data_IF_195490228830
#
_entry.id   IF_195490228830
#
_cell.length_a   1.000
_cell.length_b   1.000
_cell.length_c   1.000
_cell.angle_alpha   90.00
_cell.angle_beta   90.00
_cell.angle_gamma   90.00
#
_symmetry.space_group_name_H-M   'P 1'
#
loop_
_entity.id
_entity.type
_entity.pdbx_description
1 polymer ?
#
# COMPACT_ATOMS: atom_id res chain seq x y z
N UNK A 1 -12.70 -5.06 11.41
CA UNK A 1 -11.20 -5.76 11.61
C UNK A 1 -11.76 -6.50 10.42
N UNK A 2 -10.71 -5.91 9.29
CA UNK A 2 -10.62 -7.32 8.11
C UNK A 2 -9.66 -8.13 8.40
N UNK A 3 -9.42 -9.48 8.47
CA UNK A 3 -8.83 -10.26 8.01
C UNK A 3 -8.01 -10.38 7.19
N UNK A 4 -7.37 -10.36 7.08
CA UNK A 4 -6.40 -10.60 5.62
C UNK A 4 -7.20 -11.98 5.08
N UNK A 5 -7.77 -11.27 3.44
CA UNK A 5 -8.72 -12.42 2.58
C UNK A 5 -7.85 -13.01 1.70
N UNK A 6 -7.33 -11.98 1.21
CA UNK A 6 -6.33 -12.26 -0.07
C UNK A 6 -4.83 -13.46 0.10
N UNK A 7 -4.37 -13.85 1.18
CA UNK A 7 -3.31 -14.39 1.92
C UNK A 7 -3.36 -15.78 2.64
N UNK A 8 -3.77 -17.21 2.42
CA UNK A 8 -3.58 -17.69 3.67
C UNK A 8 -2.37 -17.65 4.34
N UNK A 9 -2.98 -17.50 5.55
CA UNK A 9 -1.78 -17.92 6.49
C UNK A 9 -1.32 -19.07 7.23
N UNK A 10 -0.02 -19.19 7.64
CA UNK A 10 -0.21 -20.96 8.09
C UNK A 10 0.22 -20.53 9.12
N UNK A 11 -0.15 -19.62 10.12
CA UNK A 11 0.14 -19.95 11.83
C UNK A 11 -0.97 -19.95 12.17
N UNK A 12 -0.98 -20.49 13.47
CA UNK A 12 -0.79 -19.41 14.45
C UNK A 12 0.77 -20.25 14.54
N UNK A 13 1.98 -19.49 14.75
CA UNK A 13 3.39 -19.70 15.49
C UNK A 13 3.56 -19.57 17.28
N UNK A 14 4.18 -20.30 17.67
CA UNK A 14 4.61 -19.56 18.78
C UNK A 14 6.06 -18.54 18.56
N UNK A 15 6.05 -17.52 19.72
CA UNK A 15 6.97 -16.37 19.58
C UNK A 15 8.41 -16.82 19.82
N UNK A 16 8.48 -17.87 20.60
CA UNK A 16 10.12 -18.59 20.65
C UNK A 16 10.37 -19.19 19.56
N UNK A 17 9.21 -19.99 18.49
CA UNK A 17 9.69 -20.66 17.11
C UNK A 17 10.16 -19.31 16.03
N UNK A 18 9.22 -18.04 16.35
CA UNK A 18 9.93 -17.37 15.24
C UNK A 18 11.12 -16.56 15.66
N UNK A 19 11.56 -16.32 16.64
CA UNK A 19 12.67 -15.64 17.58
C UNK A 19 13.98 -16.25 18.32
N UNK A 20 14.02 -17.74 18.44
CA UNK A 20 14.53 -18.35 19.36
C UNK A 20 15.65 -17.73 20.03
N UNK A 21 16.27 -16.86 19.38
CA UNK A 21 17.43 -16.29 20.69
C UNK A 21 17.27 -14.82 20.91
N UNK A 22 15.89 -14.48 20.54
CA UNK A 22 15.36 -13.67 21.60
C UNK A 22 14.44 -13.91 22.25
N UNK A 23 13.66 -14.69 22.69
CA UNK A 23 12.27 -14.90 23.34
C UNK A 23 12.19 -16.58 23.48
N UNK A 24 12.22 -16.64 25.17
CA UNK A 24 11.48 -18.11 25.30
C UNK A 24 10.19 -18.58 25.43
N UNK A 25 9.53 -17.03 25.46
CA UNK A 25 7.91 -17.03 25.35
C UNK A 25 7.07 -17.62 24.22
N UNK A 26 6.37 -18.66 24.75
CA UNK A 26 5.29 -19.67 23.97
C UNK A 26 4.21 -18.85 23.82
N UNK A 27 3.45 -17.78 23.68
CA UNK A 27 2.81 -17.18 23.20
C UNK A 27 2.33 -17.25 21.83
N UNK A 28 0.90 -17.52 21.35
CA UNK A 28 0.85 -17.83 19.75
C UNK A 28 0.51 -16.62 19.22
N UNK A 29 1.46 -15.96 18.50
CA UNK A 29 1.20 -15.47 16.99
C UNK A 29 0.30 -15.59 15.63
N UNK A 30 -0.82 -15.15 15.99
CA UNK A 30 -1.85 -15.50 15.00
C UNK A 30 -1.52 -14.79 13.55
N UNK A 31 -1.06 -13.59 13.46
CA UNK A 31 -0.51 -12.69 12.44
C UNK A 31 0.58 -11.83 12.78
N UNK A 32 1.09 -11.07 11.80
CA UNK A 32 1.56 -9.84 11.43
C UNK A 32 0.89 -8.83 11.18
N UNK A 33 1.02 -7.42 12.07
CA UNK A 33 0.07 -6.26 11.49
C UNK A 33 1.14 -4.85 11.96
N UNK A 34 0.63 -3.80 11.58
CA UNK A 34 1.15 -2.46 11.76
C UNK A 34 0.79 -2.04 13.29
N UNK A 35 1.64 -1.28 13.79
CA UNK A 35 1.41 -0.47 15.29
C UNK A 35 0.21 0.18 15.99
N UNK A 36 -0.23 0.25 14.89
CA UNK A 36 -2.08 1.03 15.18
C UNK A 36 -2.91 0.01 14.98
N UNK A 37 -2.92 -1.56 14.23
CA UNK A 37 -3.80 -2.25 13.95
C UNK A 37 -3.26 -3.60 14.60
N UNK A 38 -2.38 -3.52 15.49
CA UNK A 38 -1.98 -5.30 15.98
C UNK A 38 -2.33 -4.96 17.61
N UNK A 39 -3.40 -6.22 17.60
CA UNK A 39 -3.89 -6.59 19.18
C UNK A 39 -2.78 -7.67 19.58
N UNK A 40 -3.59 -8.28 20.84
CA UNK A 40 -2.53 -8.90 21.62
C UNK A 40 -1.90 -10.16 21.09
N UNK A 41 -2.61 -10.78 20.15
CA UNK A 41 -2.08 -12.21 19.13
C UNK A 41 -1.42 -11.52 18.11
N UNK A 42 -1.35 -11.02 18.00
CA UNK A 42 -0.09 -9.97 16.75
C UNK A 42 1.14 -9.79 16.77
N UNK A 43 1.61 -9.86 16.05
CA UNK A 43 3.72 -9.01 15.67
C UNK A 43 3.45 -8.40 14.96
N UNK A 44 4.32 -7.16 15.61
CA UNK A 44 4.42 -5.62 14.94
C UNK A 44 5.95 -5.62 15.19
N UNK A 45 6.12 -4.24 14.28
CA UNK A 45 7.66 -3.81 14.07
C UNK A 45 7.83 -1.82 14.40
N UNK A 46 8.73 -1.77 14.46
CA UNK A 46 9.21 -0.58 15.19
C UNK A 46 10.68 -0.59 15.23
N UNK A 47 10.73 0.54 13.94
CA UNK A 47 12.48 0.81 13.78
C UNK A 47 12.77 2.41 13.87
N UNK A 48 11.71 3.17 13.81
CA UNK A 48 12.01 5.02 13.86
C UNK A 48 11.33 5.22 14.82
N UNK A 49 11.78 6.36 15.69
CA UNK A 49 11.36 7.23 16.52
C UNK A 49 9.86 7.76 15.76
N UNK A 50 9.75 8.05 14.46
CA UNK A 50 8.60 8.81 13.77
C UNK A 50 7.18 7.98 13.93
N UNK A 51 7.60 6.93 14.08
CA UNK A 51 6.74 5.96 14.77
C UNK A 51 6.32 5.91 16.39
N UNK A 52 7.02 7.14 17.47
CA UNK A 52 6.76 6.32 18.99
C UNK A 52 5.75 6.55 19.45
N UNK A 53 4.69 7.71 18.58
CA UNK A 53 3.33 7.48 19.39
C UNK A 53 2.15 6.05 18.98
N UNK A 54 2.80 5.96 18.07
CA UNK A 54 1.75 4.55 17.53
C UNK A 54 2.30 3.21 18.37
N UNK A 55 4.04 3.34 18.86
CA UNK A 55 4.45 2.06 19.70
C UNK A 55 4.03 2.34 20.93
N UNK A 56 4.17 4.04 21.61
CA UNK A 56 3.59 3.74 22.64
C UNK A 56 1.94 3.28 22.98
N UNK A 57 1.22 2.99 22.19
CA UNK A 57 -0.29 2.66 22.07
C UNK A 57 -0.43 1.82 21.10
N UNK A 58 0.62 0.84 20.68
CA UNK A 58 0.11 -0.52 20.40
C UNK A 58 -0.60 -1.48 21.39
N UNK A 59 -1.19 -2.54 20.37
CA UNK A 59 -2.16 -3.76 21.56
C UNK A 59 -1.33 -4.80 21.15
N UNK A 60 -0.18 -5.27 20.84
CA UNK A 60 0.67 -6.61 20.21
C UNK A 60 0.88 -7.05 20.88
N UNK A 61 1.20 -8.13 21.16
CA UNK A 61 1.59 -9.66 21.77
C UNK A 61 2.76 -9.17 21.47
N UNK A 62 3.87 -9.17 20.84
CA UNK A 62 5.50 -8.88 20.29
C UNK A 62 5.28 -7.96 19.44
N UNK A 63 6.68 -7.12 19.45
CA UNK A 63 7.29 -5.58 18.65
C UNK A 63 8.77 -6.27 18.38
N UNK A 64 8.55 -6.53 17.09
CA UNK A 64 10.26 -6.43 16.76
C UNK A 64 10.96 -5.18 16.85
N UNK A 65 12.24 -5.08 17.15
CA UNK A 65 12.67 -3.31 17.40
C UNK A 65 13.83 -3.77 17.65
N UNK A 66 14.64 -2.53 18.03
CA UNK A 66 16.39 -2.29 18.74
C UNK A 66 16.36 -1.87 19.73
N UNK A 67 17.23 -2.05 20.47
CA UNK A 67 17.34 -2.26 21.95
C UNK A 67 16.86 -0.78 22.41
N UNK A 68 17.32 0.13 21.71
CA UNK A 68 17.50 1.69 22.21
C UNK A 68 15.83 2.41 22.04
N UNK A 69 14.90 1.33 20.98
CA UNK A 69 13.38 2.22 21.33
C UNK A 69 12.70 1.13 21.83
N UNK A 70 13.10 0.31 22.30
CA UNK A 70 12.03 -1.01 23.44
C UNK A 70 11.83 0.16 24.17
N UNK A 71 11.84 1.02 24.99
CA UNK A 71 11.58 2.40 26.29
C UNK A 71 10.07 2.42 26.13
N UNK A 72 10.29 2.84 24.85
CA UNK A 72 8.82 3.23 24.04
C UNK A 72 7.52 2.25 23.66
N UNK A 73 7.93 1.07 24.13
CA UNK A 73 6.88 -0.27 23.81
C UNK A 73 5.91 0.08 25.40
N UNK A 74 4.83 -0.37 25.47
CA UNK A 74 4.00 -0.85 26.86
C UNK A 74 4.60 -2.20 27.00
N UNK A 75 4.47 -2.47 28.33
CA UNK A 75 5.01 -3.46 29.12
C UNK A 75 3.91 -4.62 28.61
N UNK A 76 2.88 -4.44 28.09
CA UNK A 76 2.46 -5.48 27.64
C UNK A 76 2.49 -6.12 26.56
N UNK A 77 3.77 -5.48 25.77
CA UNK A 77 4.42 -5.94 24.21
C UNK A 77 5.70 -6.24 24.48
N UNK A 78 5.85 -7.56 24.13
CA UNK A 78 7.23 -8.00 24.53
C UNK A 78 8.12 -7.61 23.21
N UNK A 79 9.01 -6.99 23.90
CA UNK A 79 10.01 -6.56 22.78
C UNK A 79 11.36 -7.24 22.21
N UNK A 80 11.34 -7.89 21.33
CA UNK A 80 12.10 -8.82 20.10
C UNK A 80 13.38 -8.22 19.50
N UNK A 81 14.17 -7.50 20.57
CA UNK A 81 15.45 -6.95 19.80
C UNK A 81 16.37 -7.33 19.16
N UNK A 82 16.48 -6.71 17.97
CA UNK A 82 17.15 -7.48 16.67
C UNK A 82 18.25 -6.19 16.14
N UNK A 83 19.01 -6.85 15.51
CA UNK A 83 19.86 -6.09 14.96
C UNK A 83 19.57 -5.39 13.40
N UNK A 84 18.35 -6.52 12.67
CA UNK A 84 17.90 -5.82 11.75
C UNK A 84 15.88 -5.97 11.58
N UNK A 85 15.13 -4.86 11.88
CA UNK A 85 14.02 -5.16 12.81
C UNK A 85 13.62 -5.52 11.15
N UNK A 86 13.53 -4.75 9.66
CA UNK A 86 13.11 -5.04 8.79
C UNK A 86 13.60 -6.60 8.46
N UNK A 87 14.42 -7.04 8.20
CA UNK A 87 14.79 -8.31 7.53
C UNK A 87 14.12 -9.34 8.80
N UNK A 88 14.07 -9.31 10.07
CA UNK A 88 13.42 -10.19 10.84
C UNK A 88 11.39 -10.34 10.56
N UNK A 89 11.09 -9.03 10.54
CA UNK A 89 10.51 -8.56 9.86
C UNK A 89 9.94 -9.41 8.98
N UNK A 90 10.87 -9.43 7.57
CA UNK A 90 10.41 -9.99 6.81
C UNK A 90 10.45 -11.82 6.54
N UNK A 91 11.57 -12.07 7.57
CA UNK A 91 11.34 -13.34 7.75
C UNK A 91 9.92 -14.49 8.20
N UNK A 92 9.77 -13.37 9.24
CA UNK A 92 8.44 -14.10 9.65
C UNK A 92 7.29 -14.03 9.00
N UNK A 93 7.17 -12.69 8.26
CA UNK A 93 6.37 -12.22 7.44
C UNK A 93 6.07 -13.40 5.99
N UNK A 94 7.35 -14.03 5.59
CA UNK A 94 7.92 -15.24 4.71
C UNK A 94 7.03 -16.78 5.27
N UNK A 95 7.13 -16.74 6.92
CA UNK A 95 6.97 -17.99 7.52
C UNK A 95 4.44 -17.82 7.66
N UNK A 96 4.37 -16.83 7.75
CA UNK A 96 2.86 -16.86 7.77
C UNK A 96 2.47 -16.66 6.25
N UNK A 97 3.29 -15.91 5.72
CA UNK A 97 2.48 -15.87 4.36
C UNK A 97 3.45 -16.01 3.16
N UNK A 98 4.22 -17.28 2.62
CA UNK A 98 5.57 -18.23 1.61
C UNK A 98 4.70 -17.48 0.69
N UNK A 99 3.21 -17.13 -0.10
CA UNK A 99 2.86 -16.69 -1.19
C UNK A 99 2.67 -15.29 -1.65
N UNK A 100 3.14 -14.95 -0.94
CA UNK A 100 3.21 -13.10 -0.63
C UNK A 100 4.21 -12.57 -1.23
N UNK A 101 5.38 -13.11 -1.51
CA UNK A 101 6.70 -12.44 -1.83
C UNK A 101 6.65 -12.43 -3.50
N UNK A 102 5.64 -12.51 -4.60
CA UNK A 102 5.23 -12.36 -5.71
C UNK A 102 4.27 -12.26 -6.02
N UNK A 103 3.43 -11.70 -7.15
CA UNK A 103 2.16 -12.14 -7.88
C UNK A 103 2.12 -13.18 -8.85
N UNK A 104 2.03 -13.95 -8.01
CA UNK A 104 1.42 -15.85 -9.17
C UNK A 104 0.05 -15.13 -9.57
N UNK A 105 0.41 -15.82 -10.70
CA UNK A 105 -1.25 -15.82 -11.30
C UNK A 105 -2.16 -16.63 -10.88
N UNK A 106 -3.15 -16.12 -11.03
CA UNK A 106 -4.36 -16.17 -10.06
C UNK A 106 -5.24 -17.60 -11.29
N UNK A 107 -5.68 -18.48 -10.77
CA UNK A 107 -5.30 -19.92 -11.59
C UNK A 107 -6.93 -19.99 -11.64
N UNK A 108 -7.50 -19.53 -11.01
CA UNK A 108 -9.05 -19.76 -10.33
C UNK A 108 -9.76 -18.57 -11.49
N UNK A 109 -9.50 -17.94 -12.42
CA UNK A 109 -10.02 -17.05 -13.41
C UNK A 109 -10.54 -17.80 -14.19
N UNK A 110 -12.41 -17.56 -14.38
CA UNK A 110 -13.11 -17.87 -15.28
C UNK A 110 -14.04 -16.39 -16.03
N UNK A 111 -14.90 -16.97 -17.24
CA UNK A 111 -15.36 -15.69 -17.60
C UNK A 111 -16.34 -15.31 -16.77
N UNK A 112 -16.64 -13.60 -16.70
CA UNK A 112 -17.92 -13.47 -16.01
C UNK A 112 -19.24 -13.90 -16.34
N UNK A 113 -19.76 -13.95 -15.47
CA UNK A 113 -21.15 -13.88 -15.95
C UNK A 113 -21.89 -13.77 -15.12
N UNK A 114 -22.76 -13.37 -16.14
CA UNK A 114 -24.18 -12.33 -15.78
C UNK A 114 -25.33 -12.68 -14.56
N UNK A 115 -25.06 -14.64 -14.43
CA UNK A 115 -25.60 -14.86 -13.85
C UNK A 115 -25.47 -14.86 -12.05
N UNK A 116 -24.23 -14.80 -12.12
CA UNK A 116 -23.40 -14.61 -10.66
C UNK A 116 -23.55 -13.26 -9.91
N UNK A 117 -23.41 -11.78 -11.07
CA UNK A 117 -23.21 -10.11 -10.81
C UNK A 117 -24.37 -10.29 -10.78
N UNK A 118 -25.79 -10.48 -10.67
CA UNK A 118 -27.24 -9.26 -11.04
C UNK A 118 -26.86 -7.96 -10.60
N UNK A 119 -27.08 -7.23 -12.00
CA UNK A 119 -26.83 -5.67 -12.19
C UNK A 119 -25.58 -5.17 -12.19
N UNK A 120 -25.10 -6.36 -12.85
CA UNK A 120 -23.00 -5.43 -13.08
C UNK A 120 -22.95 -5.94 -14.81
N UNK A 121 -23.25 -4.65 -15.57
CA UNK A 121 -22.65 -5.05 -17.18
C UNK A 121 -21.30 -5.54 -16.86
N UNK A 122 -21.03 -6.04 -18.33
CA UNK A 122 -19.36 -6.94 -18.40
C UNK A 122 -19.37 -6.17 -20.27
N UNK A 123 -18.21 -6.34 -20.39
CA UNK A 123 -17.80 -6.19 -21.66
C UNK A 123 -17.35 -7.42 -21.92
N UNK A 124 -16.28 -7.53 -23.19
CA UNK A 124 -16.08 -8.87 -23.46
C UNK A 124 -14.83 -9.42 -23.00
N UNK A 125 -14.46 -10.92 -23.01
CA UNK A 125 -13.19 -11.14 -22.36
C UNK A 125 -13.02 -10.76 -20.77
N UNK A 126 -14.00 -11.01 -19.97
CA UNK A 126 -13.84 -10.32 -18.70
C UNK A 126 -13.88 -11.33 -17.98
N UNK A 127 -12.33 -11.86 -17.18
CA UNK A 127 -12.42 -12.80 -15.73
C UNK A 127 -12.52 -12.25 -14.58
N UNK A 128 -12.51 -13.14 -13.84
CA UNK A 128 -13.24 -12.91 -12.63
C UNK A 128 -12.69 -14.17 -11.70
N UNK A 129 -11.74 -13.90 -10.78
CA UNK A 129 -11.36 -14.82 -9.99
C UNK A 129 -12.52 -15.69 -8.63
N UNK A 130 -12.17 -16.06 -8.13
CA UNK A 130 -12.88 -16.86 -6.30
C UNK A 130 -13.29 -15.52 -5.57
N UNK A 131 -14.52 -15.92 -5.47
CA UNK A 131 -15.21 -14.90 -3.88
C UNK A 131 -15.02 -13.36 -4.53
N UNK A 132 -14.88 -12.68 -5.70
CA UNK A 132 -14.99 -11.34 -6.12
C UNK A 132 -16.29 -11.09 -6.25
N UNK A 133 -16.88 -9.99 -5.20
CA UNK A 133 -17.45 -9.48 -5.20
C UNK A 133 -17.78 -7.87 -6.02
N UNK A 134 -18.75 -7.73 -6.59
CA UNK A 134 -19.09 -6.17 -7.08
C UNK A 134 -20.63 -6.01 -7.26
N UNK A 135 -20.52 -4.56 -7.34
CA UNK A 135 -21.90 -4.03 -6.38
C UNK A 135 -22.66 -3.97 -7.61
N UNK A 136 -24.10 -3.72 -7.50
CA UNK A 136 -24.50 -2.98 -8.53
C UNK A 136 -24.77 -2.07 -8.87
N UNK A 137 -25.15 -2.06 -10.65
CA UNK A 137 -24.81 -0.71 -11.70
C UNK A 137 -23.44 -0.58 -12.24
N UNK A 138 -22.46 -1.60 -11.61
CA UNK A 138 -21.11 -1.86 -12.12
C UNK A 138 -20.97 -1.50 -13.47
N UNK A 139 -20.03 -1.49 -14.21
CA UNK A 139 -19.52 -1.40 -15.61
C UNK A 139 -18.04 -1.79 -15.43
N UNK A 140 -17.87 -3.19 -15.77
CA UNK A 140 -16.53 -3.63 -15.94
C UNK A 140 -16.37 -3.69 -17.98
N UNK A 141 -14.97 -3.02 -18.51
CA UNK A 141 -14.79 -2.50 -19.62
C UNK A 141 -13.96 -3.84 -20.48
N UNK A 142 -13.87 -4.15 -20.91
CA UNK A 142 -13.27 -5.66 -22.09
C UNK A 142 -11.72 -5.62 -21.54
N UNK A 143 -11.63 -7.15 -21.60
CA UNK A 143 -10.39 -7.64 -21.07
C UNK A 143 -9.83 -7.53 -19.83
N UNK A 144 -10.57 -6.92 -19.15
CA UNK A 144 -10.34 -7.12 -17.24
C UNK A 144 -10.35 -8.03 -17.01
N UNK A 145 -9.34 -8.05 -15.85
CA UNK A 145 -8.72 -9.04 -14.89
C UNK A 145 -8.98 -8.81 -13.50
N UNK A 146 -10.33 -9.41 -12.77
CA UNK A 146 -10.64 -9.29 -11.31
C UNK A 146 -10.30 -10.33 -10.57
N UNK A 147 -8.97 -10.70 -9.86
CA UNK A 147 -8.42 -11.54 -9.24
C UNK A 147 -9.30 -12.32 -7.72
N UNK A 148 -9.37 -13.02 -7.76
CA UNK A 148 -9.69 -13.41 -6.47
C UNK A 148 -9.43 -12.40 -4.92
N UNK A 149 -11.06 -12.63 -4.34
CA UNK A 149 -11.67 -11.52 -3.33
C UNK A 149 -11.11 -10.72 -3.39
N UNK A 150 -11.12 -10.03 -4.49
CA UNK A 150 -11.53 -8.17 -4.98
C UNK A 150 -13.05 -7.84 -4.41
N UNK A 151 -13.02 -7.00 -3.80
CA UNK A 151 -14.39 -6.13 -3.63
C UNK A 151 -14.28 -4.96 -4.43
N UNK A 152 -15.66 -4.67 -4.85
CA UNK A 152 -15.97 -3.67 -5.76
C UNK A 152 -17.66 -3.00 -5.53
N UNK A 153 -17.27 -1.93 -4.91
CA UNK A 153 -18.84 -1.18 -4.29
C UNK A 153 -19.57 -0.88 -5.88
N UNK A 154 -20.55 -0.36 -5.71
CA UNK A 154 -22.11 0.28 -6.64
C UNK A 154 -21.27 0.74 -7.49
N UNK A 155 -22.20 1.21 -8.55
CA UNK A 155 -21.98 2.25 -9.54
C UNK A 155 -20.56 2.84 -9.63
N UNK A 156 -20.06 1.44 -10.13
CA UNK A 156 -18.42 2.34 -10.79
C UNK A 156 -18.07 1.73 -12.19
N UNK A 157 -17.32 2.63 -12.61
CA UNK A 157 -17.24 2.27 -13.96
C UNK A 157 -15.31 1.92 -13.66
N UNK A 158 -15.66 0.66 -14.32
CA UNK A 158 -13.90 0.25 -14.42
C UNK A 158 -13.91 0.00 -16.14
N UNK A 159 -12.87 0.37 -16.32
CA UNK A 159 -12.53 0.80 -18.14
C UNK A 159 -11.32 -0.85 -18.69
N UNK A 160 -11.59 -1.15 -19.69
CA UNK A 160 -11.03 -2.14 -20.49
C UNK A 160 -9.65 -2.21 -20.42
N UNK A 161 -8.56 -3.36 -20.16
CA UNK A 161 -7.62 -4.03 -20.00
C UNK A 161 -6.99 -3.48 -18.53
N UNK A 162 -7.64 -3.55 -17.67
CA UNK A 162 -7.41 -3.33 -16.48
C UNK A 162 -7.03 -4.64 -15.41
N UNK A 163 -6.01 -4.67 -14.73
CA UNK A 163 -6.15 -5.86 -13.92
C UNK A 163 -6.23 -5.19 -12.13
N UNK A 164 -7.54 -5.84 -11.60
CA UNK A 164 -7.18 -5.82 -10.48
C UNK A 164 -6.26 -6.84 -9.34
N UNK A 165 -6.22 -7.17 -8.55
CA UNK A 165 -5.72 -7.83 -7.24
C UNK A 165 -5.32 -6.98 -5.98
N UNK A 166 -5.83 -7.94 -4.90
CA UNK A 166 -5.57 -7.66 -3.85
C UNK A 166 -6.27 -6.14 -3.25
N UNK A 167 -6.87 -5.79 -3.68
CA UNK A 167 -8.01 -4.44 -3.32
C UNK A 167 -9.76 -4.34 -3.12
N UNK A 168 -10.23 -3.37 -2.14
CA UNK A 168 -11.25 -2.74 -1.87
C UNK A 168 -11.02 -1.47 -3.01
N UNK A 169 -12.55 -1.47 -3.61
CA UNK A 169 -12.86 -0.34 -3.69
C UNK A 169 -14.37 -0.13 -3.81
N UNK A 170 -14.26 1.15 -3.22
CA UNK A 170 -15.59 1.65 -2.99
C UNK A 170 -16.52 1.85 -4.24
N UNK A 171 -17.30 2.84 -3.77
CA UNK A 171 -18.40 3.11 -4.37
C UNK A 171 -18.72 4.07 -5.54
N UNK A 172 -18.79 4.14 -6.88
CA UNK A 172 -18.72 5.47 -7.72
C UNK A 172 -17.62 5.75 -7.84
N UNK A 173 -16.25 4.77 -7.86
CA UNK A 173 -15.23 4.65 -8.43
C UNK A 173 -14.95 4.78 -9.55
N UNK A 174 -14.54 5.77 -10.58
CA UNK A 174 -13.87 5.36 -11.94
C UNK A 174 -12.80 4.97 -12.03
N UNK A 175 -12.20 4.07 -12.85
CA UNK A 175 -10.40 3.53 -13.01
C UNK A 175 -10.91 3.51 -15.14
N UNK A 176 -9.42 4.13 -15.43
CA UNK A 176 -9.59 4.28 -16.72
C UNK A 176 -8.37 3.10 -17.23
N UNK A 177 -8.85 3.32 -18.89
CA UNK A 177 -8.10 2.35 -19.09
C UNK A 177 -6.57 1.60 -19.01
N UNK A 178 -5.96 0.52 -19.13
CA UNK A 178 -5.05 -0.05 -18.92
C UNK A 178 -3.98 -0.02 -17.48
N UNK A 179 -4.92 0.45 -16.44
CA UNK A 179 -4.44 0.62 -14.95
C UNK A 179 -4.34 -0.73 -14.52
N UNK A 180 -3.39 -0.79 -12.83
CA UNK A 180 -2.85 -1.87 -12.79
C UNK A 180 -2.60 -1.94 -10.78
N UNK A 181 -3.73 -2.44 -10.39
CA UNK A 181 -4.62 -1.70 -8.87
C UNK A 181 -3.66 -3.37 -7.75
N UNK A 182 -2.96 -2.93 -7.04
CA UNK A 182 -3.00 -3.79 -5.91
C UNK A 182 -1.66 -4.77 -6.29
N UNK A 183 -0.85 -4.73 -7.54
CA UNK A 183 0.21 -4.97 -7.75
C UNK A 183 1.63 -5.39 -6.65
N UNK A 184 2.22 -6.50 -6.29
CA UNK A 184 3.35 -6.27 -5.83
C UNK A 184 4.25 -5.38 -5.49
N UNK A 185 4.56 -4.43 -4.45
CA UNK A 185 5.43 -3.05 -4.39
C UNK A 185 7.07 -3.65 -4.61
N UNK A 186 7.79 -2.67 -4.81
CA UNK A 186 9.19 -2.49 -4.85
C UNK A 186 9.26 -2.79 -3.73
N UNK A 187 9.71 -4.17 -2.56
CA UNK A 187 10.78 -3.89 -1.64
C UNK A 187 11.39 -5.64 -1.18
N UNK A 188 12.68 -5.18 -1.33
CA UNK A 188 13.65 -6.36 -0.79
C UNK A 188 14.73 -5.52 0.19
N UNK A 189 15.65 -6.56 0.96
CA UNK A 189 16.71 -6.57 1.53
C UNK A 189 17.88 -6.77 1.01
N UNK A 190 19.00 -6.02 0.40
CA UNK A 190 20.60 -6.11 -0.05
C UNK A 190 21.37 -6.88 0.61
N UNK A 191 21.27 -7.89 0.35
CA UNK A 191 22.26 -9.49 1.34
C UNK A 191 23.25 -9.78 0.47
N UNK A 192 24.37 -10.02 0.78
CA UNK A 192 25.98 -10.10 -0.17
C UNK A 192 25.97 -10.35 -1.59
N UNK A 193 24.67 -11.90 -1.66
CA UNK A 193 25.15 -13.21 -2.77
C UNK A 193 23.35 -13.43 -2.88
N UNK A 194 22.23 -12.23 -2.31
CA UNK A 194 21.25 -12.43 -2.94
C UNK A 194 20.13 -11.63 -2.51
N UNK A 195 19.52 -10.69 -2.61
CA UNK A 195 18.08 -10.13 -2.15
C UNK A 195 17.24 -11.03 -1.80
N UNK A 196 17.03 -10.50 -0.57
CA UNK A 196 15.49 -11.06 0.11
C UNK A 196 14.45 -10.27 -0.21
N UNK A 197 13.65 -11.18 -0.69
CA UNK A 197 12.06 -10.50 -0.78
C UNK A 197 11.39 -10.19 -0.03
N UNK A 198 10.70 -8.92 0.06
CA UNK A 198 10.05 -8.48 1.60
C UNK A 198 8.34 -9.04 0.89
N UNK A 199 7.38 -10.23 1.93
CA UNK A 199 6.15 -10.63 1.46
C UNK A 199 5.24 -9.11 1.72
N UNK A 200 4.61 -8.42 0.19
CA UNK A 200 3.12 -7.79 0.60
C UNK A 200 2.27 -8.42 0.38
N UNK A 201 1.47 -8.05 2.22
CA UNK A 201 0.82 -8.91 2.34
C UNK A 201 -0.71 -7.73 2.76
N UNK A 202 -0.33 -7.06 2.81
CA UNK A 202 -1.31 -5.68 2.77
C UNK A 202 -2.36 -5.65 1.17
N UNK A 203 -2.96 -4.98 0.93
CA UNK A 203 -3.84 -4.26 -0.29
C UNK A 203 -4.11 -2.66 -0.54
N UNK A 204 -4.79 -2.60 -1.70
CA UNK A 204 -5.11 -1.50 -1.90
C UNK A 204 -6.50 -1.15 -1.59
N UNK A 205 -6.53 0.25 -0.95
CA UNK A 205 -7.84 0.48 -0.46
C UNK A 205 -8.18 1.89 -1.36
N UNK A 206 -9.29 1.85 -2.08
CA UNK A 206 -9.64 2.55 -2.80
C UNK A 206 -11.20 3.30 -2.24
N UNK A 207 -11.38 4.54 -1.38
CA UNK A 207 -12.57 4.94 -1.13
C UNK A 207 -13.62 5.44 -2.27
N UNK A 208 -14.63 6.42 -1.69
CA UNK A 208 -15.88 6.65 -2.31
C UNK A 208 -15.36 7.61 -3.17
N UNK A 209 -15.78 7.83 -5.33
CA UNK A 209 -15.81 8.73 -5.59
C UNK A 209 -14.82 8.73 -6.05
N UNK A 210 -13.48 7.52 -6.17
CA UNK A 210 -12.04 7.87 -6.01
C UNK A 210 -12.02 7.78 -8.04
N UNK A 211 -11.45 8.60 -8.54
CA UNK A 211 -10.74 8.58 -9.96
C UNK A 211 -9.32 8.37 -10.24
N UNK A 212 -9.45 7.37 -11.00
CA UNK A 212 -8.01 6.45 -11.29
C UNK A 212 -8.06 6.23 -12.80
N UNK A 213 -7.01 8.09 -13.66
CA UNK A 213 -6.75 8.02 -14.99
C UNK A 213 -6.06 6.51 -15.49
N UNK A 214 -5.66 6.54 -16.72
CA UNK A 214 -5.30 5.57 -17.67
C UNK A 214 -3.78 4.99 -17.39
N UNK A 215 -3.63 3.98 -17.29
CA UNK A 215 -2.57 3.41 -17.50
C UNK A 215 -1.43 3.70 -15.96
N UNK A 216 -2.49 3.78 -14.72
CA UNK A 216 -1.66 4.10 -13.90
C UNK A 216 -1.37 2.96 -12.74
N UNK A 217 -0.14 2.90 -12.14
CA UNK A 217 0.26 1.64 -11.07
C UNK A 217 0.20 2.19 -9.76
N UNK A 218 -0.75 0.90 -9.23
CA UNK A 218 -1.15 1.36 -7.67
C UNK A 218 -0.41 0.27 -6.99
N UNK A 219 0.49 -0.17 -6.46
CA UNK A 219 1.17 -1.02 -5.15
C UNK A 219 0.21 -1.28 -4.13
N UNK A 220 -0.06 -2.59 -3.57
CA UNK A 220 -0.52 -3.28 -2.77
C UNK A 220 0.34 -2.32 -1.43
N UNK A 221 -0.06 -2.27 -0.16
CA UNK A 221 1.14 -2.18 0.87
C UNK A 221 1.80 -3.88 1.52
N UNK A 222 2.90 -3.17 1.89
CA UNK A 222 3.61 -4.43 2.80
C UNK A 222 2.88 -4.70 3.45
N UNK A 223 2.70 -4.45 4.76
CA UNK A 223 2.35 -5.24 5.70
C UNK A 223 0.85 -4.12 6.05
N UNK A 224 1.00 -2.84 6.14
CA UNK A 224 0.14 -1.93 5.96
C UNK A 224 -0.63 -2.22 4.40
N UNK A 225 -1.68 -0.96 4.27
CA UNK A 225 -2.14 -0.83 2.83
C UNK A 225 -1.82 0.30 2.28
N UNK A 226 -2.16 0.32 0.96
CA UNK A 226 -1.69 1.51 0.22
C UNK A 226 -3.32 2.25 0.38
N UNK A 227 -3.45 3.22 0.12
CA UNK A 227 -5.18 4.09 0.49
C UNK A 227 -5.22 5.33 -0.20
N UNK A 228 -6.01 5.53 -1.21
CA UNK A 228 -6.84 6.58 -1.91
C UNK A 228 -7.81 6.90 -1.37
N UNK A 229 -7.78 8.43 -0.13
CA UNK A 229 -9.07 8.96 0.04
C UNK A 229 -10.13 8.96 -0.70
N UNK A 230 -11.56 9.42 -0.37
CA UNK A 230 -12.62 9.65 -0.85
C UNK A 230 -12.53 11.16 -2.05
N UNK A 231 -12.95 11.11 -3.01
CA UNK A 231 -13.38 12.36 -3.56
C UNK A 231 -11.65 12.37 -4.41
N UNK A 232 -10.60 11.53 -4.41
CA UNK A 232 -9.64 11.97 -4.81
C UNK A 232 -9.38 11.36 -6.36
N UNK A 233 -8.39 12.42 -6.89
CA UNK A 233 -8.16 12.02 -8.79
C UNK A 233 -6.90 11.99 -9.30
N UNK A 234 -6.41 10.88 -9.81
CA UNK A 234 -4.98 10.75 -10.09
C UNK A 234 -5.55 10.77 -11.19
N UNK A 235 -4.55 11.53 -12.38
CA UNK A 235 -4.57 11.79 -14.05
C UNK A 235 -3.26 10.60 -14.62
N UNK A 236 -3.78 10.41 -16.04
CA UNK A 236 -3.39 9.29 -16.70
C UNK A 236 -1.59 9.65 -15.83
N UNK A 237 -0.94 8.21 -16.22
CA UNK A 237 0.13 6.83 -15.74
C UNK A 237 0.91 7.57 -14.09
N UNK A 238 0.05 8.05 -13.33
CA UNK A 238 0.48 8.12 -11.73
C UNK A 238 1.07 6.68 -11.38
N UNK A 239 2.08 6.55 -10.70
CA UNK A 239 2.46 5.77 -9.90
C UNK A 239 2.83 5.59 -8.59
N UNK A 240 2.06 5.12 -7.69
CA UNK A 240 1.77 4.82 -6.61
C UNK A 240 2.67 3.65 -5.93
N UNK A 241 3.80 3.88 -5.33
CA UNK A 241 4.32 2.73 -4.66
C UNK A 241 3.69 2.03 -3.20
N UNK A 242 3.70 1.10 -2.69
CA UNK A 242 3.67 0.61 -1.42
C UNK A 242 3.57 1.20 -0.14
N UNK A 243 2.05 1.30 0.43
CA UNK A 243 2.07 2.11 1.34
C UNK A 243 1.44 3.67 1.75
N UNK A 244 1.50 3.85 0.32
CA UNK A 244 1.20 5.38 0.47
C UNK A 244 -0.04 5.18 0.38
N UNK A 245 -0.78 6.53 1.26
CA UNK A 245 -1.96 7.22 1.76
C UNK A 245 -1.65 8.37 1.34
N UNK A 246 -2.95 8.82 0.78
CA UNK A 246 -3.51 9.83 0.23
C UNK A 246 -4.66 10.12 0.48
N UNK A 247 -4.96 11.63 1.19
CA UNK A 247 -5.79 11.87 1.85
C UNK A 247 -7.03 12.27 1.17
N UNK A 248 -8.74 12.80 1.95
CA UNK A 248 -9.32 13.45 0.66
C UNK A 248 -9.17 14.43 -0.59
N UNK A 249 -10.11 14.73 -1.11
CA UNK A 249 -10.05 15.48 -2.35
C UNK A 249 -8.50 16.39 -2.93
N UNK A 250 -7.94 15.21 -3.04
CA UNK A 250 -6.48 15.38 -4.11
C UNK A 250 -7.19 15.53 -5.07
N UNK A 251 -6.09 16.20 -6.12
CA UNK A 251 -5.59 16.46 -7.37
C UNK A 251 -4.50 15.94 -7.78
N UNK A 252 -4.21 14.89 -8.56
CA UNK A 252 -2.67 14.42 -8.64
C UNK A 252 -2.24 14.33 -10.01
N UNK A 253 -1.57 15.30 -10.58
CA UNK A 253 -1.97 15.27 -12.13
C UNK A 253 -1.13 14.50 -12.84
N UNK A 254 -0.75 14.45 -14.31
CA UNK A 254 -0.25 13.09 -15.27
C UNK A 254 1.38 13.13 -14.87
N UNK A 255 1.52 11.82 -14.57
CA UNK A 255 2.96 11.43 -14.60
C UNK A 255 3.82 11.64 -12.94
N UNK A 256 3.12 11.67 -11.99
CA UNK A 256 3.19 11.62 -10.45
C UNK A 256 3.88 10.62 -10.35
N UNK A 257 4.94 10.78 -9.96
CA UNK A 257 5.73 9.34 -8.72
C UNK A 257 5.90 9.41 -7.55
N UNK A 258 5.15 8.32 -6.88
CA UNK A 258 5.61 8.53 -5.06
C UNK A 258 6.08 7.18 -4.80
N UNK A 259 6.96 7.63 -4.00
CA UNK A 259 7.85 6.29 -3.40
C UNK A 259 6.99 5.79 -2.11
N UNK A 260 7.46 4.80 -1.47
CA UNK A 260 6.73 4.00 -1.13
C UNK A 260 6.64 4.38 0.68
N UNK A 261 5.45 4.20 1.28
CA UNK A 261 5.45 4.75 2.61
C UNK A 261 5.03 6.70 3.05
N UNK A 262 4.78 7.18 2.03
CA UNK A 262 4.53 8.34 2.17
C UNK A 262 3.22 8.88 2.24
N UNK A 263 3.19 9.97 3.06
CA UNK A 263 1.72 10.06 3.36
C UNK A 263 1.32 11.94 2.94
N UNK A 264 -0.04 12.03 2.40
CA UNK A 264 -0.70 12.91 1.62
C UNK A 264 -1.86 13.57 2.32
N UNK A 265 -2.00 14.35 3.66
CA UNK A 265 -3.20 15.14 3.85
C UNK A 265 -4.44 15.48 3.05
N UNK A 266 -5.62 15.74 3.34
CA UNK A 266 -6.57 16.53 2.33
C UNK A 266 -6.42 17.95 1.50
N UNK A 267 -6.85 17.86 0.49
CA UNK A 267 -7.05 18.94 -0.05
C UNK A 267 -5.79 19.26 -1.12
N UNK A 268 -4.81 18.19 -1.16
CA UNK A 268 -3.21 18.32 -1.92
C UNK A 268 -3.41 18.14 -3.38
N UNK A 269 -2.70 19.36 -4.11
CA UNK A 269 -2.77 19.18 -5.70
C UNK A 269 -1.26 18.97 -6.09
N UNK A 270 -1.24 18.51 -7.06
CA UNK A 270 0.81 18.27 -7.35
C UNK A 270 0.51 18.30 -9.22
N UNK A 271 0.92 18.69 -9.64
CA UNK A 271 1.73 19.29 -10.78
C UNK A 271 2.01 18.12 -11.29
N UNK A 272 1.65 18.05 -13.09
CA UNK A 272 2.29 17.03 -13.80
C UNK A 272 3.76 16.62 -13.10
N UNK A 273 4.08 15.22 -13.68
CA UNK A 273 5.66 15.21 -13.39
C UNK A 273 6.23 15.40 -12.27
N UNK A 274 5.98 15.59 -11.00
CA UNK A 274 5.99 15.90 -9.80
C UNK A 274 6.70 14.48 -9.40
N UNK A 275 7.44 14.93 -8.43
CA UNK A 275 7.83 13.05 -7.87
C UNK A 275 7.95 13.38 -6.45
N UNK A 276 7.60 12.52 -5.52
CA UNK A 276 7.31 12.47 -3.81
C UNK A 276 7.66 11.18 -3.59
N UNK A 277 9.58 11.55 -2.47
CA UNK A 277 10.63 10.67 -1.90
C UNK A 277 9.51 9.55 -1.27
N UNK A 278 10.26 8.34 -0.38
CA UNK A 278 9.27 7.71 1.15
C UNK A 278 9.29 8.16 1.61
N UNK A 279 8.44 7.89 3.30
CA UNK A 279 8.89 7.90 4.07
C UNK A 279 8.52 9.33 4.32
N UNK A 280 7.90 10.20 3.27
CA UNK A 280 7.25 12.04 3.18
C UNK A 280 5.88 12.09 4.31
N UNK A 281 5.70 13.04 4.71
CA UNK A 281 4.50 13.46 5.60
C UNK A 281 4.47 14.99 4.57
N UNK A 282 3.25 14.83 3.95
CA UNK A 282 2.63 16.13 3.32
C UNK A 282 1.49 16.16 3.76
N UNK A 283 1.04 17.72 4.42
CA UNK A 283 0.27 18.24 5.14
C UNK A 283 -0.91 18.35 4.30
N UNK A 284 -2.00 19.06 4.92
CA UNK A 284 -3.06 19.17 4.29
C UNK A 284 -3.34 20.48 3.15
N UNK A 285 -4.02 21.26 2.27
CA UNK A 285 -4.08 22.26 1.80
C UNK A 285 -2.56 22.29 1.00
N UNK A 286 -1.92 21.61 0.49
CA UNK A 286 -0.84 21.28 0.08
C UNK A 286 -0.50 21.38 -1.64
N UNK A 287 -0.17 22.28 -2.05
CA UNK A 287 -0.16 23.04 -3.57
C UNK A 287 1.62 22.73 -4.35
N UNK A 288 1.97 21.69 -5.05
CA UNK A 288 3.46 21.05 -5.28
C UNK A 288 2.99 21.70 -6.98
N UNK A 289 3.75 22.20 -7.27
CA UNK A 289 4.01 22.90 -8.75
C UNK A 289 4.90 21.75 -9.92
N UNK A 290 4.40 21.58 -11.08
CA UNK A 290 4.94 20.35 -11.74
C UNK A 290 6.37 20.46 -11.91
N UNK A 291 7.09 18.80 -12.42
CA UNK A 291 8.28 18.90 -12.38
C UNK A 291 8.93 18.96 -10.55
N UNK A 292 8.13 18.98 -9.85
CA UNK A 292 8.78 19.46 -8.82
C UNK A 292 9.42 18.29 -7.42
N UNK A 293 10.81 17.95 -7.28
CA UNK A 293 11.60 16.93 -6.78
C UNK A 293 10.57 17.21 -5.20
N UNK A 294 9.74 16.39 -4.35
CA UNK A 294 9.73 16.70 -3.01
C UNK A 294 10.87 15.86 -2.28
N UNK A 295 11.47 15.83 -1.52
CA UNK A 295 12.63 15.47 -0.57
C UNK A 295 12.71 15.57 0.71
N UNK A 296 11.33 16.31 1.37
CA UNK A 296 11.40 16.67 2.89
C UNK A 296 9.73 16.86 3.08
N UNK A 297 9.56 16.13 4.19
CA UNK A 297 8.15 16.63 4.57
C UNK A 297 7.86 18.30 4.44
N UNK A 298 6.60 18.32 4.16
CA UNK A 298 5.47 19.73 3.81
C UNK A 298 4.51 19.86 4.95
N UNK A 299 4.85 21.19 5.74
CA UNK A 299 3.61 21.32 6.66
C UNK A 299 2.85 21.81 5.73
N UNK A 300 1.25 21.72 6.54
CA UNK A 300 -0.03 22.35 5.82
C UNK A 300 -0.17 23.80 5.34
N UNK A 301 -1.00 24.23 4.25
CA UNK A 301 -1.12 24.92 3.94
C UNK A 301 0.27 25.42 3.23
N UNK A 302 0.88 24.80 2.42
CA UNK A 302 2.44 25.68 2.06
C UNK A 302 1.59 25.62 0.32
N UNK A 303 2.59 26.12 -0.32
CA UNK A 303 2.83 26.28 -1.88
C UNK A 303 4.30 25.98 -2.18
N UNK A 304 4.80 24.98 -2.44
CA UNK A 304 6.06 24.85 -3.54
C UNK A 304 5.84 24.45 -4.93
N UNK A 305 7.50 24.89 -5.24
CA UNK A 305 7.78 24.39 -6.77
C UNK A 305 8.94 24.14 -7.05
N UNK A 306 9.71 23.71 -7.35
CA UNK A 306 11.00 23.07 -8.03
C UNK A 306 11.37 22.92 -9.52
N UNK A 307 11.23 24.02 -10.22
CA UNK A 307 11.38 24.07 -11.27
C UNK A 307 11.49 25.39 -11.74
N UNK A 308 12.53 26.31 -12.97
CA UNK A 308 12.02 25.85 -14.38
C UNK A 308 13.76 25.18 -14.74
N UNK A 309 14.15 24.78 -16.04
CA UNK A 309 15.13 24.80 -16.70
C UNK A 309 15.89 26.15 -16.53
N UNK A 310 17.32 25.70 -16.31
CA UNK A 310 17.64 27.63 -16.54
C UNK A 310 19.10 26.57 -17.47
N UNK A 311 19.45 28.20 -17.93
CA UNK A 311 20.76 27.80 -18.65
C UNK A 311 21.96 27.24 -18.15
N UNK A 312 22.94 26.09 -18.45
CA UNK A 312 23.58 24.68 -17.70
C UNK A 312 24.94 26.06 -17.07
N UNK A 313 25.15 26.70 -17.71
CA UNK A 313 26.08 27.58 -16.45
C UNK A 313 25.25 28.64 -15.26
N UNK A 314 24.07 28.60 -15.64
CA UNK A 314 23.45 29.65 -14.24
C UNK A 314 23.41 28.09 -13.18
N UNK A 315 22.87 26.66 -13.39
CA UNK A 315 22.59 25.65 -12.56
C UNK A 315 23.89 25.43 -11.93
N UNK A 316 25.11 25.32 -12.51
CA UNK A 316 26.32 25.03 -11.89
C UNK A 316 26.54 26.21 -10.72
N UNK A 317 26.80 27.13 -10.94
CA UNK A 317 26.62 28.13 -10.02
C UNK A 317 25.91 28.40 -8.83
N UNK A 318 24.32 27.47 -8.92
CA UNK A 318 23.60 27.90 -7.62
C UNK A 318 23.71 26.53 -7.13
N UNK A 319 24.19 25.58 -7.43
CA UNK A 319 24.37 24.26 -6.78
C UNK A 319 25.48 24.23 -6.03
N UNK A 320 26.33 25.39 -6.11
CA UNK A 320 27.59 25.28 -5.04
C UNK A 320 26.65 25.80 -3.44
#
# INVERSE_FOLDING_TARGET
>A
MSKNIFFKSKGPFKLNILFPNQSNSKINIKNIKTLDKAEKSDLTFFESLNYKYLAEKTKAGACITKENLKKYLPQSCEAICVKSVLFELAKATSKFYPNADLDYPDISLEIAKKSKFPGVKFGNNVLVGKNVKIGKSSIIGSNTILEHDVLIGKDCTIGSQIMIKNSFIGNNVVIQDGAKIGLKGFGFIPLKDKNFRIPHIGKVILEDNVEIGASCTIDRGSIGDTVIGANTFLDNQVHMAHNVKIGRNCMIAGQVGFAGSSTLGNNVSIGGQAGVSGHLKIGNNVKIGGGSGVVKDIPDDTIVMGYPAVPLKEFLKKSK
#
